data_IF_938241014339
#
_entry.id   IF_938241014339
#
_cell.length_a   1.000
_cell.length_b   1.000
_cell.length_c   1.000
_cell.angle_alpha   90.00
_cell.angle_beta   90.00
_cell.angle_gamma   90.00
#
_symmetry.space_group_name_H-M   'P 1'
#
loop_
_entity.id
_entity.type
_entity.pdbx_description
1 polymer ?
#
# COMPACT_ATOMS: atom_id res chain seq x y z
N UNK A 1 -23.10 9.00 9.74
CA UNK A 1 -22.13 8.47 10.02
C UNK A 1 -22.47 6.93 8.79
N UNK A 2 -23.40 6.35 9.47
CA UNK A 2 -23.78 5.04 8.26
C UNK A 2 -23.59 4.89 7.05
N UNK A 3 -24.49 5.78 6.22
CA UNK A 3 -23.66 6.04 4.82
C UNK A 3 -22.50 6.03 4.14
N UNK A 4 -22.04 6.70 5.12
CA UNK A 4 -20.30 6.86 5.08
C UNK A 4 -19.70 5.52 5.20
N UNK A 5 -19.87 4.85 6.39
CA UNK A 5 -19.26 3.52 6.50
C UNK A 5 -19.69 2.39 5.27
N UNK A 6 -20.98 2.71 5.48
CA UNK A 6 -21.73 1.50 4.53
C UNK A 6 -20.81 1.56 2.90
N UNK A 7 -20.81 2.98 2.52
CA UNK A 7 -20.07 3.31 1.29
C UNK A 7 -18.20 2.73 1.30
N UNK A 8 -18.02 3.10 2.35
CA UNK A 8 -16.77 2.56 2.66
C UNK A 8 -16.38 0.79 2.66
N UNK A 9 -17.70 0.51 3.02
CA UNK A 9 -17.21 -0.95 3.06
C UNK A 9 -17.69 -1.68 1.96
N UNK A 10 -18.67 -0.85 0.99
CA UNK A 10 -18.72 -1.70 -0.23
C UNK A 10 -17.56 -1.17 -0.97
N UNK A 11 -16.84 0.12 -1.13
CA UNK A 11 -15.10 0.30 -1.80
C UNK A 11 -13.98 -0.86 -0.90
N UNK A 12 -14.10 -1.60 0.25
CA UNK A 12 -13.24 -2.46 0.78
C UNK A 12 -13.47 -3.36 -0.11
N UNK A 13 -14.54 -3.73 0.00
CA UNK A 13 -15.23 -5.15 -0.91
C UNK A 13 -14.58 -4.84 -2.27
N UNK A 14 -15.28 -4.49 -3.01
CA UNK A 14 -14.96 -3.55 -4.67
C UNK A 14 -13.58 -3.88 -4.63
N UNK A 15 -12.29 -3.33 -3.75
CA UNK A 15 -10.44 -3.14 -4.04
C UNK A 15 -10.87 -5.19 -3.72
N UNK A 16 -10.87 -5.89 -2.45
CA UNK A 16 -10.93 -7.19 -2.48
C UNK A 16 -11.50 -7.68 -3.56
N UNK A 17 -12.51 -7.57 -4.38
CA UNK A 17 -12.93 -8.13 -5.56
C UNK A 17 -11.99 -8.43 -6.57
N UNK A 18 -11.45 -6.73 -7.26
CA UNK A 18 -10.39 -6.25 -7.71
C UNK A 18 -9.10 -7.33 -7.70
N UNK A 19 -8.45 -7.70 -6.15
CA UNK A 19 -7.73 -8.44 -6.13
C UNK A 19 -7.65 -9.95 -6.66
N UNK A 20 -8.85 -10.78 -6.34
CA UNK A 20 -9.28 -11.76 -6.23
C UNK A 20 -9.10 -11.66 -8.12
N UNK A 21 -9.58 -10.93 -8.84
CA UNK A 21 -9.87 -11.06 -10.15
C UNK A 21 -8.14 -10.73 -11.20
N UNK A 22 -7.36 -9.93 -10.70
CA UNK A 22 -6.26 -10.03 -11.41
C UNK A 22 -5.79 -10.24 -10.86
N UNK A 23 -5.38 -10.72 -9.63
CA UNK A 23 -3.99 -10.91 -8.58
C UNK A 23 -2.76 -9.99 -8.67
N UNK A 24 -2.99 -8.92 -8.71
CA UNK A 24 -2.63 -7.78 -8.51
C UNK A 24 -2.83 -6.59 -7.38
N UNK A 25 -2.17 -5.49 -7.50
CA UNK A 25 -2.94 -3.79 -6.66
C UNK A 25 -3.22 -2.97 -7.10
N UNK A 26 -4.21 -2.63 -6.95
CA UNK A 26 -4.63 -1.15 -7.40
C UNK A 26 -4.16 -0.20 -7.79
N UNK A 27 -2.88 0.54 -6.82
CA UNK A 27 -1.59 1.47 -6.91
C UNK A 27 -2.57 2.95 -7.25
N UNK A 28 -3.75 2.89 -7.33
CA UNK A 28 -4.39 4.01 -7.68
C UNK A 28 -5.64 4.71 -7.12
N UNK A 29 -6.09 4.17 -5.80
CA UNK A 29 -7.33 4.49 -4.94
C UNK A 29 -7.16 6.05 -5.09
N UNK A 30 -7.87 6.51 -5.52
CA UNK A 30 -8.19 7.67 -4.92
C UNK A 30 -9.88 8.14 -5.60
N UNK A 31 -10.43 9.34 -4.86
CA UNK A 31 -12.21 9.62 -5.35
C UNK A 31 -12.23 9.83 -6.78
N UNK A 32 -12.01 9.91 -7.72
CA UNK A 32 -12.03 10.20 -8.86
C UNK A 32 -12.29 8.87 -9.63
N UNK A 33 -11.88 7.52 -9.26
CA UNK A 33 -11.70 6.44 -9.63
C UNK A 33 -13.07 5.85 -8.78
N UNK A 34 -14.01 6.15 -7.95
CA UNK A 34 -14.64 5.65 -7.00
C UNK A 34 -16.22 5.84 -7.71
N UNK A 35 -16.96 5.11 -8.64
CA UNK A 35 -18.10 5.45 -8.86
C UNK A 35 -19.39 5.15 -7.59
N UNK A 36 -20.30 6.07 -7.47
CA UNK A 36 -21.27 6.03 -6.81
C UNK A 36 -22.51 5.45 -7.95
N UNK A 37 -23.45 4.48 -7.49
CA UNK A 37 -24.42 4.29 -8.48
C UNK A 37 -25.48 4.04 -7.45
N UNK A 38 -26.75 4.09 -7.99
CA UNK A 38 -28.05 3.42 -7.25
C UNK A 38 -27.65 1.67 -7.27
N UNK A 39 -28.30 1.40 -6.08
CA UNK A 39 -28.07 -0.31 -6.01
C UNK A 39 -29.44 -0.97 -6.36
N UNK A 40 -29.92 -1.60 -6.75
CA UNK A 40 -31.24 -2.14 -6.84
C UNK A 40 -32.09 -2.43 -5.31
N UNK A 41 -33.38 -1.93 -5.34
CA UNK A 41 -33.83 -2.32 -4.20
C UNK A 41 -34.00 -3.51 -3.14
N UNK A 42 -33.21 -4.21 -3.20
CA UNK A 42 -33.09 -5.36 -1.83
C UNK A 42 -33.65 -5.14 -0.42
N UNK A 43 -33.54 -3.73 0.09
CA UNK A 43 -34.30 -3.18 1.55
C UNK A 43 -35.56 -2.22 1.09
N UNK A 44 -36.13 -3.14 1.21
CA UNK A 44 -37.78 -2.42 1.38
C UNK A 44 -38.48 -1.31 2.07
N UNK A 45 -37.51 -1.30 3.81
CA UNK A 45 -37.32 -0.40 4.46
C UNK A 45 -36.55 0.87 4.75
N UNK A 46 -35.31 0.94 3.68
CA UNK A 46 -34.74 2.07 3.33
C UNK A 46 -34.69 3.00 2.80
N UNK A 47 -34.60 4.57 2.21
CA UNK A 47 -35.10 5.48 1.54
C UNK A 47 -34.32 4.95 0.34
N UNK A 48 -35.15 4.37 -1.02
CA UNK A 48 -34.21 4.68 -1.93
C UNK A 48 -33.10 5.36 -2.24
N UNK A 49 -33.22 6.43 -2.14
CA UNK A 49 -31.94 7.30 -2.23
C UNK A 49 -30.66 6.98 -1.34
N UNK A 50 -31.00 6.32 -0.38
CA UNK A 50 -29.92 5.23 0.69
C UNK A 50 -29.18 3.82 0.20
N UNK A 51 -30.00 3.61 -0.98
CA UNK A 51 -29.49 2.06 -1.72
C UNK A 51 -28.54 2.73 -2.31
N UNK A 52 -27.30 2.58 -2.13
CA UNK A 52 -26.18 2.76 -3.12
C UNK A 52 -25.14 1.69 -3.24
N UNK A 53 -24.37 1.28 -4.54
CA UNK A 53 -23.59 0.43 -4.57
C UNK A 53 -22.28 1.35 -4.69
N UNK A 54 -20.83 0.98 -4.77
CA UNK A 54 -19.65 1.50 -5.38
C UNK A 54 -18.87 0.35 -5.86
N UNK A 55 -18.27 0.67 -6.87
CA UNK A 55 -17.53 0.06 -8.10
C UNK A 55 -15.75 0.86 -7.77
N UNK A 56 -15.19 0.26 -8.10
CA UNK A 56 -13.72 1.11 -8.54
C UNK A 56 -13.67 1.12 -10.38
N UNK A 57 -13.49 1.32 -10.50
CA UNK A 57 -12.86 1.88 -11.88
C UNK A 57 -11.03 0.78 -12.33
N UNK A 58 -11.49 -0.69 -13.14
CA UNK A 58 -11.17 -1.32 -12.81
C UNK A 58 -9.63 -0.99 -13.95
N UNK A 59 -10.12 0.13 -14.89
CA UNK A 59 -9.23 0.22 -16.61
C UNK A 59 -8.68 0.86 -15.76
N UNK A 60 -8.34 1.93 -14.36
CA UNK A 60 -7.14 2.87 -13.64
C UNK A 60 -6.76 1.81 -13.24
N UNK A 61 -6.56 0.45 -12.52
CA UNK A 61 -6.11 0.05 -11.92
C UNK A 61 -4.46 -0.44 -12.75
N UNK A 62 -3.58 -0.78 -11.70
CA UNK A 62 -2.14 -1.26 -11.97
C UNK A 62 -2.06 -1.62 -13.05
N UNK A 63 -0.66 -1.73 -14.07
CA UNK A 63 -0.53 -2.66 -15.09
C UNK A 63 1.10 -3.12 -14.93
N UNK A 64 1.15 -4.31 -15.20
CA UNK A 64 2.69 -5.01 -14.90
C UNK A 64 3.85 -3.84 -15.79
N UNK A 65 4.75 -3.81 -15.13
CA UNK A 65 5.83 -3.21 -15.61
C UNK A 65 6.07 -3.71 -17.03
N UNK A 66 6.62 -2.62 -18.27
CA UNK A 66 7.20 -2.96 -19.22
C UNK A 66 8.48 -2.26 -19.55
N UNK A 67 9.67 -3.13 -19.33
CA UNK A 67 10.74 -2.59 -19.56
C UNK A 67 11.51 -3.44 -20.75
N UNK A 68 12.10 -2.64 -21.48
CA UNK A 68 12.86 -3.29 -22.98
C UNK A 68 13.96 -4.52 -22.39
N UNK A 69 14.54 -4.35 -21.47
CA UNK A 69 15.75 -5.13 -20.75
C UNK A 69 15.76 -6.33 -19.89
N UNK A 70 14.65 -5.76 -19.07
CA UNK A 70 14.39 -6.66 -17.96
C UNK A 70 13.09 -8.31 -18.43
N UNK A 71 14.03 -9.25 -17.42
CA UNK A 71 13.35 -10.59 -17.61
C UNK A 71 11.70 -10.59 -17.26
N UNK A 72 10.70 -11.23 -18.17
CA UNK A 72 9.79 -11.57 -17.69
C UNK A 72 9.35 -11.57 -16.23
N UNK A 73 10.27 -12.98 -16.07
CA UNK A 73 9.94 -13.42 -14.73
C UNK A 73 10.73 -12.03 -13.58
N UNK A 74 11.92 -11.62 -13.98
CA UNK A 74 11.68 -10.38 -12.48
C UNK A 74 10.58 -9.31 -13.11
N UNK A 75 10.08 -8.82 -13.91
CA UNK A 75 8.72 -8.20 -14.20
C UNK A 75 7.46 -8.44 -13.47
N UNK A 76 7.19 -9.97 -13.70
CA UNK A 76 5.86 -10.29 -13.23
C UNK A 76 5.28 -9.82 -11.92
N UNK A 77 5.86 -9.27 -10.52
CA UNK A 77 5.39 -8.85 -9.70
C UNK A 77 5.34 -7.36 -9.53
N UNK A 78 6.53 -6.30 -10.70
CA UNK A 78 6.35 -5.10 -10.51
C UNK A 78 5.33 -4.27 -11.05
N UNK A 79 4.65 -3.70 -10.80
CA UNK A 79 3.41 -3.30 -10.79
C UNK A 79 3.33 -1.57 -10.93
N UNK A 80 2.94 -0.87 -11.84
CA UNK A 80 3.30 0.73 -12.04
C UNK A 80 1.19 1.13 -12.16
N UNK A 81 1.12 2.26 -11.43
CA UNK A 81 -0.26 2.86 -11.36
C UNK A 81 -0.06 3.55 -13.01
N UNK A 82 -1.59 2.86 -13.63
CA UNK A 82 -2.23 3.23 -14.82
C UNK A 82 -2.33 4.77 -15.07
N UNK A 83 -2.32 5.57 -14.11
CA UNK A 83 -2.86 7.21 -13.87
C UNK A 83 -2.23 7.86 -13.49
N UNK A 84 -2.23 9.46 -13.62
CA UNK A 84 -1.72 9.98 -12.64
C UNK A 84 -1.68 9.62 -11.26
N UNK A 85 -0.53 9.56 -10.17
CA UNK A 85 -0.55 9.28 -9.18
C UNK A 85 -1.01 10.67 -8.10
N UNK A 86 -2.16 10.72 -7.70
CA UNK A 86 -2.41 11.54 -6.25
C UNK A 86 -1.68 11.59 -5.53
N UNK A 87 -0.89 12.55 -5.01
CA UNK A 87 0.08 12.62 -3.87
C UNK A 87 -0.76 12.33 -2.71
N UNK A 88 -1.74 12.87 -2.60
CA UNK A 88 -2.43 12.77 -1.42
C UNK A 88 -3.39 11.60 -1.02
N UNK A 89 -3.37 11.32 -1.45
CA UNK A 89 -3.77 9.46 -1.13
C UNK A 89 -2.59 8.24 -1.46
N UNK A 90 -1.50 8.24 -2.32
CA UNK A 90 -0.68 7.70 -2.27
C UNK A 90 0.23 6.90 -1.01
N UNK A 91 0.35 5.80 -0.80
CA UNK A 91 1.32 5.70 0.28
C UNK A 91 2.66 6.13 0.45
N UNK A 92 3.32 6.20 1.74
CA UNK A 92 4.58 6.89 1.97
C UNK A 92 5.39 6.32 1.03
N UNK A 93 5.66 5.02 0.70
CA UNK A 93 6.89 4.07 0.22
C UNK A 93 6.65 4.52 -1.14
N UNK A 94 5.60 4.11 -2.05
CA UNK A 94 5.24 4.87 -3.19
C UNK A 94 6.16 6.19 -3.48
N UNK A 95 5.75 7.56 -2.76
CA UNK A 95 6.40 8.71 -2.73
C UNK A 95 8.08 8.63 -3.04
N UNK A 96 8.58 7.72 -1.81
CA UNK A 96 9.85 8.01 -1.38
C UNK A 96 10.68 6.73 -2.45
N UNK A 97 9.82 6.32 -3.39
CA UNK A 97 10.52 5.67 -4.15
C UNK A 97 9.60 5.09 -5.64
N UNK A 98 9.67 6.09 -6.24
CA UNK A 98 9.58 6.12 -7.41
C UNK A 98 10.28 5.09 -8.40
N UNK A 99 9.50 4.31 -9.51
CA UNK A 99 9.85 3.28 -10.03
C UNK A 99 10.95 3.94 -11.23
N UNK A 100 12.29 3.14 -10.54
CA UNK A 100 13.68 3.35 -11.22
C UNK A 100 14.65 4.32 -10.32
N UNK A 101 13.80 4.75 -9.55
CA UNK A 101 14.80 5.63 -8.17
C UNK A 101 16.15 4.92 -8.77
N UNK A 102 16.83 5.95 -8.88
CA UNK A 102 18.76 5.75 -9.39
C UNK A 102 19.34 5.82 -7.67
N UNK A 103 20.23 5.08 -7.34
CA UNK A 103 20.97 5.33 -6.03
C UNK A 103 22.77 5.43 -6.21
N UNK A 104 23.75 5.68 -5.84
CA UNK A 104 24.57 5.65 -5.39
C UNK A 104 24.95 4.24 -4.71
N UNK A 105 25.87 2.54 -5.45
CA UNK A 105 25.90 1.95 -4.59
C UNK A 105 27.61 1.34 -4.62
N UNK A 106 28.23 0.36 -3.65
CA UNK A 106 29.16 0.10 -3.30
C UNK A 106 28.59 -1.47 -3.42
N UNK A 107 29.38 -2.10 -4.69
CA UNK A 107 29.18 -3.77 -4.68
C UNK A 107 30.61 -4.40 -4.47
N UNK A 108 30.20 -5.30 -3.90
CA UNK A 108 31.22 -6.32 -3.47
C UNK A 108 30.88 -7.60 -4.14
N UNK A 109 31.86 -7.92 -5.30
CA UNK A 109 31.52 -9.58 -6.36
C UNK A 109 31.62 -10.30 -5.35
N UNK A 110 30.86 -11.43 -5.20
CA UNK A 110 31.04 -12.70 -4.67
C UNK A 110 31.30 -14.02 -5.34
N UNK A 111 30.71 -14.28 -6.42
CA UNK A 111 30.67 -14.86 -7.09
C UNK A 111 30.33 -14.71 -8.75
N UNK A 112 31.11 -15.18 -9.78
CA UNK A 112 30.43 -14.90 -11.11
C UNK A 112 30.76 -16.35 -12.13
N UNK A 113 29.79 -16.48 -12.53
CA UNK A 113 29.44 -18.09 -13.05
C UNK A 113 28.98 -18.13 -14.57
N UNK A 114 29.24 -17.93 -15.56
CA UNK A 114 29.47 -18.02 -17.11
C UNK A 114 28.36 -18.99 -17.41
N UNK A 115 27.06 -18.41 -17.70
CA UNK A 115 26.15 -18.88 -18.79
C UNK A 115 26.06 -18.31 -20.17
N UNK A 116 26.39 -19.57 -20.88
CA UNK A 116 26.77 -19.26 -22.45
C UNK A 116 25.63 -19.00 -23.14
N UNK A 117 25.59 -18.03 -23.89
CA UNK A 117 24.50 -17.07 -24.64
C UNK A 117 23.96 -18.29 -26.28
N UNK A 118 23.13 -18.74 -26.32
CA UNK A 118 22.34 -19.53 -27.20
C UNK A 118 22.11 -19.10 -28.96
N UNK A 119 22.36 -18.03 -28.27
CA UNK A 119 22.15 -16.76 -29.72
C UNK A 119 23.19 -16.38 -30.38
N UNK A 120 24.40 -15.96 -29.59
CA UNK A 120 25.70 -15.46 -29.97
C UNK A 120 26.87 -16.09 -29.41
N UNK A 121 27.79 -16.56 -29.68
CA UNK A 121 28.83 -17.45 -29.24
C UNK A 121 30.39 -16.56 -28.88
N UNK A 122 29.83 -15.05 -29.10
CA UNK A 122 30.74 -14.27 -28.72
C UNK A 122 30.45 -13.64 -27.82
N UNK A 123 28.73 -13.40 -27.49
CA UNK A 123 28.43 -12.97 -26.07
C UNK A 123 28.73 -14.09 -24.92
N UNK A 124 28.50 -13.36 -23.84
CA UNK A 124 27.98 -14.18 -22.72
C UNK A 124 27.11 -13.60 -21.66
N UNK A 125 26.52 -14.46 -20.54
CA UNK A 125 25.61 -13.85 -19.59
C UNK A 125 26.73 -14.31 -18.22
N UNK A 126 26.03 -13.49 -17.76
CA UNK A 126 26.86 -13.91 -16.27
C UNK A 126 25.88 -14.24 -15.14
N UNK A 127 25.81 -15.03 -14.00
CA UNK A 127 25.20 -15.20 -13.30
C UNK A 127 26.39 -14.86 -12.40
N UNK A 128 25.75 -13.44 -11.26
CA UNK A 128 26.38 -12.87 -10.64
C UNK A 128 25.52 -13.02 -8.89
N UNK A 129 26.11 -13.37 -7.68
CA UNK A 129 25.76 -12.86 -6.25
C UNK A 129 26.99 -12.07 -5.93
N UNK A 130 26.39 -10.74 -5.32
CA UNK A 130 26.93 -9.61 -4.95
C UNK A 130 26.98 -9.32 -3.93
N UNK A 131 27.46 -8.63 -3.27
CA UNK A 131 26.72 -7.80 -1.52
C UNK A 131 27.31 -5.92 -1.82
N UNK A 132 25.93 -5.40 -1.95
CA UNK A 132 25.81 -4.43 -2.37
C UNK A 132 25.42 -3.13 -1.08
N UNK A 133 25.95 -2.11 -0.58
CA UNK A 133 25.90 -0.90 0.10
C UNK A 133 25.46 0.00 0.23
N UNK A 134 24.79 0.74 0.75
CA UNK A 134 24.81 2.79 0.46
C UNK A 134 25.03 3.35 1.12
N UNK A 135 25.75 4.42 1.22
CA UNK A 135 25.07 5.42 3.10
C UNK A 135 23.99 5.96 3.09
N UNK A 136 23.35 6.75 1.58
CA UNK A 136 22.21 7.14 1.68
C UNK A 136 20.62 6.33 2.03
N UNK A 137 20.87 4.90 1.86
CA UNK A 137 19.65 4.04 2.07
C UNK A 137 20.33 2.95 3.73
N UNK A 138 18.80 2.61 4.42
CA UNK A 138 19.15 1.41 5.02
C UNK A 138 17.96 -0.13 3.53
N UNK A 139 19.21 -0.82 3.78
CA UNK A 139 18.42 -1.81 2.88
C UNK A 139 17.01 -3.08 3.47
N UNK A 140 17.14 -2.73 5.12
CA UNK A 140 16.00 -3.91 5.41
C UNK A 140 14.45 -3.68 5.39
N UNK A 141 14.14 -2.60 4.36
CA UNK A 141 12.97 -2.58 3.62
C UNK A 141 12.90 -2.93 2.29
N UNK A 142 13.59 -3.32 1.98
CA UNK A 142 13.08 -4.21 0.53
C UNK A 142 12.82 -5.39 0.54
N UNK A 143 11.76 -5.90 -0.20
CA UNK A 143 11.65 -6.91 -0.41
C UNK A 143 12.06 -8.20 -1.40
N UNK A 144 11.99 -9.66 -1.11
CA UNK A 144 12.07 -10.15 -2.28
C UNK A 144 11.74 -10.22 -3.37
N UNK A 145 10.50 -9.53 -3.63
CA UNK A 145 10.59 -9.21 -4.92
C UNK A 145 10.73 -7.94 -5.63
N UNK A 146 11.25 -7.31 -5.06
CA UNK A 146 11.46 -6.36 -5.64
C UNK A 146 13.40 -6.38 -6.70
N UNK A 147 12.88 -5.19 -7.51
CA UNK A 147 14.17 -6.07 -8.34
C UNK A 147 15.02 -4.31 -8.71
N UNK A 148 16.56 -4.73 -8.56
CA UNK A 148 17.57 -4.28 -8.96
C UNK A 148 18.10 -4.23 -10.27
N UNK A 149 18.05 -2.91 -10.98
CA UNK A 149 19.14 -2.84 -12.64
C UNK A 149 20.57 -2.40 -11.89
N UNK A 150 21.61 -3.10 -11.40
CA UNK A 150 22.77 -3.09 -11.35
C UNK A 150 23.54 -2.21 -12.19
N UNK A 151 23.84 -1.03 -12.20
CA UNK A 151 25.51 -0.88 -13.11
C UNK A 151 26.60 -0.85 -12.50
N UNK A 152 27.53 -1.80 -12.97
CA UNK A 152 28.96 -2.05 -12.40
C UNK A 152 30.32 -0.86 -13.71
N UNK A 153 30.86 -0.50 -12.81
CA UNK A 153 31.79 -0.23 -13.52
C UNK A 153 33.51 -0.65 -13.18
N UNK A 154 33.61 -1.10 -14.60
CA UNK A 154 35.27 -2.46 -13.74
C UNK A 154 36.20 -1.71 -13.85
N UNK A 155 37.12 -1.86 -12.98
CA UNK A 155 38.50 -1.20 -12.93
C UNK A 155 39.19 -1.36 -13.96
N UNK A 156 40.19 -0.84 -14.87
CA UNK A 156 40.83 -0.64 -15.64
C UNK A 156 40.59 0.75 -16.66
N UNK A 157 40.54 0.22 -17.73
CA UNK A 157 39.99 1.35 -19.07
C UNK A 157 38.68 2.63 -18.70
N UNK A 158 37.91 2.41 -17.79
CA UNK A 158 37.32 3.16 -17.38
C UNK A 158 35.52 3.08 -18.03
N UNK A 159 35.46 2.16 -19.16
CA UNK A 159 34.78 3.20 -20.04
C UNK A 159 34.01 1.58 -19.52
N UNK A 160 34.18 0.48 -19.62
CA UNK A 160 33.66 -1.06 -19.77
C UNK A 160 32.48 -0.74 -18.56
N UNK A 161 30.84 -0.88 -18.82
CA UNK A 161 29.80 -1.12 -18.11
C UNK A 161 29.03 -2.15 -18.47
N UNK A 162 28.75 -2.71 -17.48
CA UNK A 162 28.18 -4.26 -17.11
C UNK A 162 26.59 -3.86 -16.36
N UNK A 163 26.00 -4.18 -17.02
CA UNK A 163 24.33 -3.83 -16.38
C UNK A 163 23.75 -5.21 -16.31
N UNK A 164 23.04 -5.88 -15.08
CA UNK A 164 22.87 -6.58 -14.08
C UNK A 164 21.26 -6.62 -13.99
N UNK A 165 20.31 -7.74 -13.77
CA UNK A 165 19.17 -7.56 -12.95
C UNK A 165 19.01 -8.52 -12.17
N UNK A 166 18.77 -8.10 -11.29
CA UNK A 166 19.28 -8.49 -9.48
C UNK A 166 17.96 -8.71 -8.63
N UNK A 167 17.31 -9.62 -7.78
CA UNK A 167 17.00 -9.51 -6.80
C UNK A 167 17.72 -9.90 -5.84
N UNK A 168 16.61 -9.50 -4.22
CA UNK A 168 17.55 -9.35 -2.64
C UNK A 168 17.48 -11.69 -2.84
N UNK A 169 18.60 -11.77 -2.26
CA UNK A 169 18.56 -13.21 -1.89
C UNK A 169 19.01 -13.61 -0.04
N UNK A 170 19.25 -12.37 0.41
CA UNK A 170 19.81 -12.47 2.12
C UNK A 170 19.82 -11.02 2.65
N UNK A 171 19.35 -10.73 3.51
CA UNK A 171 20.12 -9.82 4.17
C UNK A 171 21.22 -10.02 4.92
N UNK A 172 21.70 -8.68 5.08
CA UNK A 172 23.04 -8.52 5.79
C UNK A 172 23.67 -8.04 7.06
N UNK A 173 23.95 -7.99 8.16
CA UNK A 173 24.17 -7.07 9.14
C UNK A 173 24.41 -5.87 8.21
N UNK A 174 25.24 -5.78 7.36
CA UNK A 174 25.48 -3.68 6.12
C UNK A 174 24.96 -4.42 4.58
N UNK A 175 23.97 -3.80 4.60
CA UNK A 175 23.56 -3.59 2.92
C UNK A 175 22.71 -4.95 2.70
N UNK A 176 22.98 -5.15 1.28
CA UNK A 176 22.01 -6.52 1.00
C UNK A 176 22.98 -7.75 -0.18
N UNK A 177 22.24 -8.78 -0.04
CA UNK A 177 22.83 -9.58 -0.98
C UNK A 177 22.13 -9.62 -1.82
N UNK A 178 22.05 -9.81 -3.15
CA UNK A 178 21.61 -9.66 -4.84
C UNK A 178 22.09 -10.48 -5.62
N UNK A 179 21.38 -11.78 -5.90
CA UNK A 179 21.69 -12.44 -6.61
C UNK A 179 20.94 -12.26 -8.26
N UNK A 180 21.29 -11.90 -9.70
CA UNK A 180 20.98 -12.00 -10.75
C UNK A 180 22.02 -11.99 -12.12
N UNK A 181 21.39 -11.38 -12.93
CA UNK A 181 21.92 -12.11 -14.49
C UNK A 181 22.66 -10.87 -15.41
N UNK A 182 23.30 -10.83 -15.76
CA UNK A 182 23.97 -9.80 -16.83
C UNK A 182 23.14 -9.70 -18.23
N UNK A 183 22.99 -8.31 -18.66
CA UNK A 183 22.96 -8.77 -20.18
C UNK A 183 24.25 -9.30 -20.86
N UNK A 184 23.89 -9.35 -21.62
CA UNK A 184 24.69 -10.24 -23.09
C UNK A 184 26.11 -9.32 -23.07
N UNK A 185 27.38 -10.00 -22.62
CA UNK A 185 28.41 -8.96 -22.69
C UNK A 185 29.32 -9.71 -23.67
N UNK A 186 30.34 -8.67 -24.23
CA UNK A 186 31.49 -9.24 -25.08
C UNK A 186 32.38 -10.18 -24.06
N UNK A 187 33.75 -11.12 -25.19
CA UNK A 187 34.41 -11.88 -24.30
C UNK A 187 35.18 -10.83 -23.29
N UNK A 188 35.49 -9.79 -23.83
CA UNK A 188 36.25 -8.97 -23.22
C UNK A 188 36.20 -8.63 -22.15
N UNK A 189 34.93 -7.68 -21.79
CA UNK A 189 34.67 -7.45 -20.81
C UNK A 189 34.12 -8.79 -19.72
N UNK A 190 33.70 -10.13 -19.98
CA UNK A 190 33.66 -11.02 -19.56
C UNK A 190 35.04 -11.46 -19.13
N UNK A 191 36.11 -10.80 -19.48
CA UNK A 191 37.07 -11.51 -18.75
C UNK A 191 37.57 -10.82 -17.81
N UNK A 192 37.55 -9.17 -18.14
CA UNK A 192 37.45 -8.03 -17.01
C UNK A 192 36.75 -8.39 -15.57
N UNK A 193 35.73 -8.60 -15.74
CA UNK A 193 34.39 -9.24 -14.74
C UNK A 193 35.11 -10.65 -13.66
N UNK A 194 36.07 -11.07 -14.38
CA UNK A 194 35.89 -12.22 -13.59
C UNK A 194 37.63 -11.84 -13.08
N UNK A 195 38.09 -10.88 -13.25
CA UNK A 195 39.12 -10.61 -12.92
C UNK A 195 39.03 -9.52 -11.78
N UNK A 196 37.72 -9.27 -12.04
CA UNK A 196 36.90 -8.02 -10.72
C UNK A 196 36.38 -8.96 -9.75
N UNK A 197 36.34 -10.41 -9.60
CA UNK A 197 35.84 -11.18 -8.76
C UNK A 197 36.72 -10.85 -7.32
N UNK A 198 35.47 -10.50 -6.46
CA UNK A 198 36.46 -10.34 -4.95
C UNK A 198 36.83 -9.36 -4.74
N UNK A 199 36.57 -8.11 -5.63
CA UNK A 199 36.81 -6.91 -5.75
C UNK A 199 35.80 -5.55 -5.24
N UNK A 200 35.77 -5.05 -5.00
CA UNK A 200 34.67 -3.82 -4.21
C UNK A 200 34.68 -2.96 -5.37
N UNK A 201 33.68 -2.16 -6.08
CA UNK A 201 33.57 -1.63 -6.83
C UNK A 201 32.34 -0.22 -6.20
N UNK A 202 33.48 1.31 -5.96
CA UNK A 202 32.99 1.99 -5.20
C UNK A 202 32.02 3.15 -6.50
N UNK A 203 32.28 2.94 -7.27
CA UNK A 203 31.66 3.61 -8.40
C UNK A 203 29.96 2.92 -9.53
N UNK A 204 29.91 2.49 -8.67
CA UNK A 204 28.24 1.62 -9.21
C UNK A 204 27.47 2.25 -8.62
N UNK A 205 26.12 2.23 -9.58
CA UNK A 205 24.44 2.48 -9.41
C UNK A 205 23.49 1.58 -9.84
N UNK A 206 22.66 1.90 -8.62
CA UNK A 206 21.18 0.63 -9.08
C UNK A 206 20.17 1.65 -9.27
N UNK A 207 19.32 1.48 -9.96
CA UNK A 207 17.75 1.68 -10.22
C UNK A 207 17.11 0.56 -9.97
N UNK A 208 16.01 1.00 -8.89
CA UNK A 208 15.35 0.30 -7.53
C UNK A 208 14.13 0.14 -8.26
N UNK A 209 13.27 -1.16 -8.59
CA UNK A 209 11.84 -1.52 -8.95
C UNK A 209 11.31 -2.34 -7.61
N UNK A 210 10.50 -1.44 -6.75
CA UNK A 210 9.81 -1.65 -5.86
C UNK A 210 8.91 -2.31 -6.20
N UNK A 211 8.41 -3.97 -6.07
CA UNK A 211 7.51 -4.68 -5.63
C UNK A 211 5.80 -3.92 -5.53
N UNK A 212 5.39 -2.89 -5.56
CA UNK A 212 4.20 -2.54 -4.23
C UNK A 212 3.28 -3.73 -4.53
N UNK A 213 2.31 -3.75 -2.95
CA UNK A 213 1.32 -4.85 -2.49
C UNK A 213 0.56 -4.20 -2.33
N UNK A 214 -0.58 -5.05 -1.33
CA UNK A 214 -1.86 -4.31 -0.37
C UNK A 214 -1.69 -3.85 0.57
N UNK A 215 -0.54 -3.40 1.14
CA UNK A 215 -0.31 -2.41 2.08
C UNK A 215 -0.79 -0.98 1.24
N UNK A 216 0.04 -0.62 0.17
CA UNK A 216 0.05 0.46 -0.95
C UNK A 216 -2.08 0.76 -0.59
N UNK A 217 -2.67 -0.39 -1.10
CA UNK A 217 -4.23 0.03 -0.96
C UNK A 217 -4.49 0.17 -0.20
N UNK A 218 -4.34 -0.27 1.30
CA UNK A 218 -4.75 -0.15 2.54
C UNK A 218 -5.00 1.59 3.27
N UNK A 219 -3.37 1.61 2.66
CA UNK A 219 -3.30 2.60 3.40
C UNK A 219 -4.18 4.35 2.72
N UNK A 220 -4.23 3.63 1.26
CA UNK A 220 -5.11 5.00 0.33
C UNK A 220 -6.73 4.74 0.88
N UNK A 221 -6.92 3.38 1.08
CA UNK A 221 -8.46 3.05 2.10
C UNK A 221 -8.72 4.18 3.13
N UNK A 222 -7.74 3.68 4.17
CA UNK A 222 -7.09 4.43 5.28
C UNK A 222 -7.39 5.98 5.04
N UNK A 223 -6.88 6.42 3.99
CA UNK A 223 -6.84 8.38 3.71
C UNK A 223 -8.33 8.74 3.25
N UNK A 224 -8.35 7.89 2.05
CA UNK A 224 -10.27 7.98 1.83
C UNK A 224 -11.00 7.68 2.72
N UNK A 225 -10.87 6.48 4.11
CA UNK A 225 -11.86 7.00 5.09
C UNK A 225 -11.82 8.32 5.93
N UNK A 226 -10.80 8.56 6.33
CA UNK A 226 -10.56 9.57 6.81
C UNK A 226 -10.69 11.40 6.45
N UNK A 227 -10.85 11.26 4.76
CA UNK A 227 -11.44 12.04 4.20
C UNK A 227 -12.87 11.79 4.12
N UNK A 228 -13.19 10.86 3.99
CA UNK A 228 -15.12 10.64 4.44
C UNK A 228 -15.39 10.98 5.79
N UNK A 229 -14.33 11.06 6.41
CA UNK A 229 -15.34 11.29 7.92
C UNK A 229 -14.99 12.51 8.60
N UNK A 230 -14.08 13.16 8.45
CA UNK A 230 -13.90 14.45 9.04
C UNK A 230 -13.32 15.54 7.70
N UNK A 231 -13.13 15.26 6.66
CA UNK A 231 -13.44 16.83 5.79
C UNK A 231 -14.84 17.31 5.92
N UNK A 232 -14.61 18.73 5.94
CA UNK A 232 -15.90 19.43 5.71
C UNK A 232 -15.39 21.17 5.30
N UNK A 233 -16.54 22.18 4.70
CA UNK A 233 -15.96 23.32 4.55
C UNK A 233 -14.92 24.22 5.28
N UNK A 234 -15.29 23.76 6.15
CA UNK A 234 -14.43 24.21 7.65
C UNK A 234 -13.38 23.67 7.92
N UNK A 235 -12.52 22.47 7.26
CA UNK A 235 -12.09 21.10 7.50
C UNK A 235 -11.47 20.80 6.58
N UNK A 236 -10.54 21.66 5.63
CA UNK A 236 -10.25 21.35 4.25
C UNK A 236 -9.32 19.66 4.72
N UNK A 237 -9.14 19.08 3.87
CA UNK A 237 -8.33 17.88 3.63
C UNK A 237 -6.38 18.21 4.19
N UNK A 238 -5.92 19.30 3.88
CA UNK A 238 -4.95 19.57 3.70
C UNK A 238 -4.19 19.81 5.14
N UNK A 239 -5.15 19.81 5.92
CA UNK A 239 -5.25 19.93 7.47
C UNK A 239 -5.49 19.57 8.20
N UNK A 240 -6.68 17.99 7.98
CA UNK A 240 -6.50 16.76 8.37
C UNK A 240 -5.38 16.10 8.23
N UNK A 241 -4.77 15.76 6.92
CA UNK A 241 -3.41 14.90 6.65
C UNK A 241 -2.27 15.56 8.17
N UNK A 242 -2.19 17.01 8.20
CA UNK A 242 -1.37 17.33 8.88
C UNK A 242 -1.47 16.90 10.25
N UNK A 243 -2.65 16.99 10.54
CA UNK A 243 -2.83 15.92 11.89
C UNK A 243 -2.79 14.63 12.02
N UNK A 244 -3.53 14.04 11.04
CA UNK A 244 -3.29 12.36 10.97
C UNK A 244 -1.75 11.97 10.63
N UNK A 245 -1.00 12.79 10.40
CA UNK A 245 0.30 12.68 10.61
C UNK A 245 1.47 12.60 11.90
N UNK A 246 1.12 14.08 12.47
CA UNK A 246 1.27 14.37 13.91
C UNK A 246 0.67 12.68 14.48
N UNK A 247 -0.62 12.04 14.50
CA UNK A 247 -1.17 11.29 15.65
C UNK A 247 -0.05 10.11 15.13
N UNK A 248 0.26 9.46 13.47
CA UNK A 248 0.45 9.01 13.40
C UNK A 248 2.36 8.30 13.91
N UNK A 249 2.61 9.96 13.89
CA UNK A 249 4.35 9.86 14.30
C UNK A 249 4.38 9.16 15.56
N UNK A 250 3.27 9.23 16.87
CA UNK A 250 3.12 9.31 18.34
C UNK A 250 2.25 7.68 18.25
N UNK A 251 1.85 6.84 17.41
CA UNK A 251 0.87 6.15 18.06
C UNK A 251 1.78 4.73 17.84
N UNK A 252 2.66 4.51 17.71
CA UNK A 252 3.71 3.21 18.23
C UNK A 252 3.73 3.25 19.68
N UNK A 253 4.17 4.33 20.25
CA UNK A 253 4.13 4.00 22.05
C UNK A 253 3.11 3.91 22.61
N UNK A 254 1.66 3.76 21.94
CA UNK A 254 0.58 3.68 22.31
C UNK A 254 -0.04 2.11 22.14
N UNK A 255 0.31 1.82 21.18
CA UNK A 255 0.10 0.76 20.82
C UNK A 255 0.80 -0.30 20.90
N UNK A 256 2.57 -0.42 21.29
CA UNK A 256 3.79 -1.16 21.30
C UNK A 256 3.12 -2.17 22.44
N UNK A 257 2.97 -3.88 22.76
CA UNK A 257 2.91 -4.73 23.40
C UNK A 257 1.58 -4.95 23.24
N UNK A 258 0.67 -4.56 22.45
CA UNK A 258 -1.01 -4.81 22.91
C UNK A 258 -1.15 -6.14 21.67
N UNK A 259 -2.01 -7.02 22.08
CA UNK A 259 -2.58 -8.33 21.57
C UNK A 259 -3.36 -7.75 20.56
N UNK A 260 -3.61 -8.25 19.38
CA UNK A 260 -4.38 -7.69 18.33
C UNK A 260 -5.35 -8.08 18.90
N UNK A 261 -6.47 -9.23 19.68
CA UNK A 261 -7.86 -9.08 20.36
C UNK A 261 -7.98 -8.32 21.57
N UNK A 262 -7.04 -7.41 22.38
CA UNK A 262 -7.27 -6.40 23.10
C UNK A 262 -8.07 -4.97 22.91
N UNK A 263 -8.97 -4.96 22.30
CA UNK A 263 -9.84 -4.12 21.45
C UNK A 263 -9.83 -2.71 23.01
N UNK A 264 -10.34 -3.63 23.80
CA UNK A 264 -10.19 -2.02 24.55
C UNK A 264 -9.53 -1.32 25.19
N UNK A 265 -8.40 -2.29 25.68
CA UNK A 265 -6.82 -1.39 26.04
C UNK A 265 -6.99 -0.14 24.58
N UNK A 266 -6.36 -0.92 23.16
CA UNK A 266 -6.67 -0.39 22.09
C UNK A 266 -7.78 1.01 22.10
N UNK A 267 -8.80 0.99 22.03
CA UNK A 267 -10.29 1.90 21.90
C UNK A 267 -9.21 2.67 23.10
N UNK A 268 -9.31 2.54 24.34
CA UNK A 268 -8.94 3.63 25.51
C UNK A 268 -7.82 4.18 25.38
N UNK A 269 -6.47 4.22 24.73
CA UNK A 269 -5.22 4.56 24.58
C UNK A 269 -5.66 5.80 23.58
N UNK A 270 -5.48 5.08 22.15
CA UNK A 270 -6.14 5.76 20.76
C UNK A 270 -6.93 6.80 20.90
N UNK A 271 -7.99 6.76 21.48
CA UNK A 271 -9.47 7.34 21.60
C UNK A 271 -9.33 8.78 22.57
N UNK A 272 -7.95 8.10 23.95
CA UNK A 272 -7.68 9.31 24.32
C UNK A 272 -6.66 10.71 23.69
N UNK A 273 -5.50 9.64 22.87
CA UNK A 273 -5.07 10.59 21.95
C UNK A 273 -5.78 11.87 21.21
N UNK A 274 -6.59 10.87 20.18
CA UNK A 274 -7.69 11.78 19.75
C UNK A 274 -8.28 12.84 19.71
N UNK A 275 -8.49 12.93 21.16
CA UNK A 275 -9.73 13.50 22.28
C UNK A 275 -8.73 14.68 22.38
N UNK A 276 -7.31 14.48 22.71
CA UNK A 276 -6.51 15.74 23.01
C UNK A 276 -6.69 16.44 21.74
N UNK A 277 -6.91 16.83 20.59
CA UNK A 277 -7.08 17.24 19.41
C UNK A 277 -8.19 17.36 18.93
N UNK A 278 -9.84 18.10 19.86
CA UNK A 278 -10.59 17.88 19.80
C UNK A 278 -11.22 18.58 18.50
N UNK A 279 -10.49 19.57 17.82
CA UNK A 279 -10.93 20.76 16.91
C UNK A 279 -10.83 19.63 15.68
N UNK A 280 -10.18 19.13 15.12
CA UNK A 280 -9.73 17.60 14.25
C UNK A 280 -10.89 16.33 14.47
N UNK A 281 -10.74 15.66 15.60
CA UNK A 281 -10.87 14.85 15.74
C UNK A 281 -12.67 14.36 16.86
N UNK A 282 -13.13 14.99 17.05
CA UNK A 282 -14.25 15.39 18.14
C UNK A 282 -15.83 14.97 16.60
N UNK A 283 -16.61 14.08 17.45
CA UNK A 283 -17.81 13.58 16.87
C UNK A 283 -18.61 15.10 16.20
N UNK A 284 -18.61 15.16 15.06
CA UNK A 284 -19.39 15.95 14.33
C UNK A 284 -20.87 16.41 14.67
N UNK A 285 -21.47 16.24 15.65
CA UNK A 285 -23.08 16.07 16.35
C UNK A 285 -23.01 14.91 17.66
N UNK A 286 -23.48 15.77 18.47
CA UNK A 286 -23.84 14.75 20.29
C UNK A 286 -24.83 13.45 19.94
N UNK A 287 -25.52 13.45 18.73
CA UNK A 287 -25.93 12.77 18.24
C UNK A 287 -25.42 11.02 17.75
N UNK A 288 -24.27 11.03 17.65
CA UNK A 288 -23.17 9.93 16.94
C UNK A 288 -22.85 9.49 18.30
N UNK A 289 -22.57 8.69 18.38
CA UNK A 289 -22.29 7.11 19.50
C UNK A 289 -20.52 7.97 19.48
N UNK A 290 -19.77 8.20 20.67
CA UNK A 290 -18.35 8.32 20.60
C UNK A 290 -17.37 6.98 20.28
N UNK A 291 -18.25 5.92 20.56
CA UNK A 291 -17.42 4.57 20.84
C UNK A 291 -17.40 4.61 19.04
N UNK A 292 -18.90 4.37 18.31
CA UNK A 292 -18.71 4.26 17.12
C UNK A 292 -17.82 4.74 16.16
N UNK A 293 -17.78 6.46 16.62
CA UNK A 293 -17.24 7.52 15.95
C UNK A 293 -15.34 6.95 16.22
N UNK A 294 -15.23 6.67 16.99
CA UNK A 294 -13.48 6.66 17.52
C UNK A 294 -12.94 5.22 17.36
N UNK A 295 -14.03 4.66 17.17
CA UNK A 295 -13.59 2.99 16.69
C UNK A 295 -13.33 2.99 15.36
N UNK A 296 -14.17 4.17 14.30
CA UNK A 296 -14.07 4.15 12.96
C UNK A 296 -12.46 4.78 12.25
N UNK A 297 -12.44 5.95 13.61
CA UNK A 297 -11.00 6.58 13.21
C UNK A 297 -9.60 5.60 13.78
N UNK A 298 -10.29 4.84 14.57
CA UNK A 298 -9.06 4.16 15.16
C UNK A 298 -8.72 2.68 13.54
N UNK A 299 -9.86 2.43 13.15
CA UNK A 299 -9.59 1.88 12.27
C UNK A 299 -8.98 2.43 10.79
N UNK A 300 -9.13 3.29 10.98
CA UNK A 300 -8.34 4.04 10.34
C UNK A 300 -7.09 3.93 9.85
N UNK A 301 -6.59 4.25 11.35
CA UNK A 301 -5.37 4.66 11.70
C UNK A 301 -4.46 2.76 11.84
N UNK A 302 -5.56 2.17 11.65
CA UNK A 302 -5.25 0.57 11.07
C UNK A 302 -4.50 0.41 9.82
N UNK A 303 -5.70 1.05 8.69
CA UNK A 303 -5.30 0.79 7.42
C UNK A 303 -4.24 1.69 7.29
N UNK A 304 -3.47 3.01 7.65
CA UNK A 304 -2.44 3.27 7.54
C UNK A 304 -1.43 3.07 7.68
N UNK A 305 -1.09 2.25 8.96
CA UNK A 305 0.15 2.02 9.97
C UNK A 305 0.41 1.07 9.62
N UNK A 306 2.08 0.59 9.38
CA UNK A 306 2.78 -0.41 9.48
C UNK A 306 3.54 -0.83 11.20
N UNK A 307 2.21 -0.54 12.14
CA UNK A 307 3.14 -0.81 13.70
C UNK A 307 2.42 -2.45 13.77
N UNK A 308 3.87 -3.03 13.52
CA UNK A 308 3.39 -4.73 14.07
C UNK A 308 2.65 -4.90 15.64
N UNK A 309 1.26 -5.48 14.70
CA UNK A 309 0.16 -5.98 15.45
C UNK A 309 -0.90 -5.16 16.11
N UNK A 310 -0.92 -4.02 15.24
CA UNK A 310 -1.73 -3.08 15.18
C UNK A 310 -2.27 -3.08 14.21
N UNK A 311 -1.55 -2.55 12.69
CA UNK A 311 -1.63 -1.84 11.74
C UNK A 311 -2.07 -3.67 10.84
N UNK A 312 -2.73 -2.93 9.74
CA UNK A 312 -2.82 -3.89 8.77
C UNK A 312 -1.80 -4.26 7.72
N UNK A 313 -1.31 -3.02 7.64
CA UNK A 313 0.07 -3.18 6.64
C UNK A 313 1.36 -3.63 6.72
N UNK A 314 1.61 -4.67 8.27
CA UNK A 314 2.26 -4.99 9.30
C UNK A 314 2.90 -6.73 9.08
N UNK A 315 1.53 -7.40 8.22
CA UNK A 315 1.68 -8.79 8.98
C UNK A 315 1.62 -9.23 7.19
N UNK A 316 3.72 -9.24 7.41
CA UNK A 316 3.70 -10.25 5.77
C UNK A 316 3.68 -11.74 5.83
N UNK A 317 2.72 -12.17 5.72
CA UNK A 317 2.30 -13.56 5.89
C UNK A 317 2.54 -13.69 4.41
N UNK A 318 3.23 -14.64 3.60
CA UNK A 318 3.29 -15.49 2.87
C UNK A 318 2.16 -15.10 1.82
N UNK A 319 2.55 -14.40 0.43
CA UNK A 319 1.21 -14.48 -0.65
C UNK A 319 1.32 -15.67 -1.75
N UNK A 320 0.13 -16.60 -0.66
CA UNK A 320 -0.44 -17.19 -1.53
C UNK A 320 -1.15 -16.58 -3.03
N UNK A 321 -0.72 -16.71 -4.39
CA UNK A 321 -1.10 -15.95 -5.20
C UNK A 321 -2.35 -16.45 -5.86
N UNK A 322 -3.03 -17.03 -4.83
CA UNK A 322 -4.44 -17.35 -5.19
C UNK A 322 -5.54 -17.12 -4.39
N UNK A 323 -4.82 -16.29 -3.32
CA UNK A 323 -6.10 -16.09 -1.77
C UNK A 323 -6.14 -14.51 -1.86
N UNK A 324 -7.39 -13.90 -1.56
CA UNK A 324 -7.33 -12.59 -1.05
C UNK A 324 -6.45 -12.46 0.24
N UNK A 325 -4.94 -11.53 -0.06
CA UNK A 325 -4.29 -11.25 1.19
C UNK A 325 -5.19 -10.81 2.74
N UNK A 326 -5.07 -12.11 3.67
CA UNK A 326 -5.52 -11.95 5.28
C UNK A 326 -5.47 -10.84 5.16
N UNK A 327 -4.49 -9.86 4.82
CA UNK A 327 -4.64 -8.13 5.86
C UNK A 327 -5.67 -7.53 5.33
N UNK A 328 -6.10 -7.92 3.62
CA UNK A 328 -7.55 -7.41 2.94
C UNK A 328 -8.71 -7.67 3.57
N UNK A 329 -8.65 -9.17 3.87
CA UNK A 329 -9.92 -9.61 4.01
C UNK A 329 -9.82 -9.33 5.18
N UNK A 330 -9.38 -8.91 6.54
CA UNK A 330 -9.79 -8.71 7.66
C UNK A 330 -10.21 -7.27 7.83
N UNK A 331 -9.07 -6.55 6.90
CA UNK A 331 -9.92 -4.84 6.53
C UNK A 331 -10.96 -4.61 6.22
N UNK A 332 -11.84 -5.64 5.25
CA UNK A 332 -13.19 -6.01 4.18
C UNK A 332 -14.07 -6.35 5.45
N UNK A 333 -13.85 -7.23 6.79
CA UNK A 333 -14.23 -7.70 7.43
C UNK A 333 -14.66 -6.57 8.46
N UNK A 334 -13.26 -5.67 8.89
CA UNK A 334 -13.55 -4.53 9.60
C UNK A 334 -14.47 -3.44 9.33
N UNK A 335 -14.40 -3.37 7.80
CA UNK A 335 -15.12 -2.11 7.05
C UNK A 335 -16.41 -2.29 7.42
N UNK A 336 -16.78 -3.65 7.57
CA UNK A 336 -18.49 -4.62 7.01
C UNK A 336 -18.79 -4.08 8.97
N UNK A 337 -17.66 -4.71 9.70
CA UNK A 337 -18.42 -4.69 11.12
C UNK A 337 -18.67 -3.01 11.62
N UNK A 338 -17.87 -2.36 11.39
CA UNK A 338 -18.38 -0.68 11.46
C UNK A 338 -19.20 0.02 10.72
N UNK A 339 -19.66 -0.68 9.96
CA UNK A 339 -20.39 -0.51 8.88
C UNK A 339 -22.25 -0.47 9.15
N UNK A 340 -22.13 -2.27 10.03
CA UNK A 340 -23.29 -2.53 11.30
C UNK A 340 -22.98 -1.97 12.08
N UNK A 341 -21.99 -1.57 12.91
CA UNK A 341 -22.36 -1.26 13.96
C UNK A 341 -23.31 0.63 14.11
N UNK A 342 -22.34 0.73 12.75
CA UNK A 342 -23.45 2.41 12.73
C UNK A 342 -24.49 2.68 12.41
N UNK A 343 -24.97 0.78 11.95
CA UNK A 343 -26.85 0.69 11.61
C UNK A 343 -27.06 0.26 12.78
N UNK A 344 -27.22 -0.50 13.40
CA UNK A 344 -27.54 -0.75 14.49
C UNK A 344 -27.54 0.75 15.85
N UNK A 345 -26.79 1.83 15.74
CA UNK A 345 -26.94 2.80 16.77
C UNK A 345 -27.71 3.54 16.05
N UNK A 346 -27.99 3.59 14.83
CA UNK A 346 -29.12 4.51 13.96
C UNK A 346 -30.34 4.02 13.96
N UNK A 347 -30.66 2.56 13.91
CA UNK A 347 -31.75 2.05 13.77
C UNK A 347 -32.73 1.10 14.79
N UNK A 348 -31.48 0.56 15.68
CA UNK A 348 -31.70 -0.46 16.98
C UNK A 348 -31.93 0.13 18.12
N UNK A 349 -31.61 1.15 18.15
CA UNK A 349 -31.91 2.52 19.52
C UNK A 349 -33.09 2.71 19.27
N UNK A 350 -33.76 2.17 20.18
CA UNK A 350 -35.70 2.54 20.36
C UNK A 350 -35.86 3.69 20.36
N UNK A 351 -35.31 5.06 20.58
CA UNK A 351 -35.72 6.05 21.31
C UNK A 351 -35.74 6.90 19.06
N UNK A 352 -34.40 6.47 18.72
CA UNK A 352 -34.45 7.34 16.84
C UNK A 352 -35.12 6.70 16.18
N UNK A 353 -35.66 5.40 16.37
CA UNK A 353 -36.41 4.66 15.01
C UNK A 353 -37.52 4.98 14.98
N UNK A 354 -38.22 5.59 15.85
CA UNK A 354 -39.73 6.47 15.49
C UNK A 354 -38.96 7.64 15.21
N UNK A 355 -37.87 8.54 15.13
CA UNK A 355 -38.53 9.93 15.03
C UNK A 355 -37.32 9.79 13.53
N UNK A 356 -36.73 9.05 12.98
CA UNK A 356 -36.19 9.00 11.61
C UNK A 356 -37.66 8.43 10.87
N UNK A 357 -38.19 7.41 11.17
CA UNK A 357 -39.67 7.31 10.22
C UNK A 357 -40.48 8.37 10.14
N UNK A 358 -40.58 9.18 11.40
CA UNK A 358 -41.32 10.53 11.47
C UNK A 358 -41.08 11.29 10.76
N UNK A 359 -39.84 12.15 10.31
CA UNK A 359 -39.25 12.98 9.69
C UNK A 359 -38.99 12.02 8.19
N UNK A 360 -38.57 11.10 8.08
CA UNK A 360 -39.02 10.47 6.32
C UNK A 360 -40.40 10.52 5.91
N UNK A 361 -41.33 10.25 6.88
CA UNK A 361 -42.92 10.40 6.96
C UNK A 361 -43.27 11.61 6.19
N UNK A 362 -42.24 13.13 7.14
CA UNK A 362 -42.94 14.05 6.60
C UNK A 362 -42.48 15.08 5.47
N UNK A 363 -40.85 14.35 5.05
CA UNK A 363 -40.01 14.66 4.15
C UNK A 363 -40.88 13.93 2.75
N UNK A 364 -41.75 12.69 3.13
CA UNK A 364 -42.23 12.62 1.21
C UNK A 364 -43.42 12.98 1.69
N UNK A 365 -44.59 13.93 2.64
CA UNK A 365 -45.42 14.38 2.33
C UNK A 365 -45.44 15.71 2.00
N UNK A 366 -44.07 16.43 2.66
CA UNK A 366 -43.74 17.72 1.90
C UNK A 366 -43.64 17.94 0.19
N UNK A 367 -43.12 16.12 -0.38
CA UNK A 367 -43.25 16.50 -1.54
C UNK A 367 -43.94 16.11 -2.54
N UNK A 368 -45.21 15.53 -2.17
CA UNK A 368 -46.48 14.89 -2.98
C UNK A 368 -47.92 16.27 -2.30
#
# INVERSE_FOLDING_TARGET
>A
MWLKLSGFACLCRATAEFYRQHQRPHLSLTPEQIRVHPSDPTFTWLPARWLFAVNLDEGQGSTPLVHETMRKEMAQEIFVSSGEIDPTYTAPAIKQWPMGRELPVTVLLRSVERIPDDVDEQASRGLIRAHMFSDEVAFADFSEHDVFHITLRLPGSGTTKISLWARKVEEAERGLVVSGVTDAIPQVAWSQLERAKQQVLSDARTEVFRAFDHACDLYSLGTLLFRCLLVNPSRPFEVVQHELSAVLERLEPLVQGLEPDDHWTRFTRVSGRLKEQRDIFAPPSDCLSEFAWYDALIYGLRLTSRIPGFGFCGNTESRDTAALPGALHDAMQGAEHLAEQARIDLFEAAARHRELLRICDLVLAERM
#
